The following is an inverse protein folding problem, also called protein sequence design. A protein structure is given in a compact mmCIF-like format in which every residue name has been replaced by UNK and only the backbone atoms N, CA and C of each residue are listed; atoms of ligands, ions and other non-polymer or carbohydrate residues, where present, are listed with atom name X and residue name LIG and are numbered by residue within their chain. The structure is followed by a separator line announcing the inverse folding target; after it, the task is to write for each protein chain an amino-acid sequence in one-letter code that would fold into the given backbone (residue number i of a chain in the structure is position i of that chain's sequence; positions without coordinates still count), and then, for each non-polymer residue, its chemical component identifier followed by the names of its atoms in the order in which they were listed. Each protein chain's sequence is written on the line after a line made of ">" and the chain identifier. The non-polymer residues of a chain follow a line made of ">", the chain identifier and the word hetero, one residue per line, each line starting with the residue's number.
data_IF_019465863681
#
_entry.id   IF_019465863681
#
_cell.length_a   1.000
_cell.length_b   1.000
_cell.length_c   1.000
_cell.angle_alpha   90.00
_cell.angle_beta   90.00
_cell.angle_gamma   90.00
#
_symmetry.space_group_name_H-M   'P 1'
#
loop_
_entity.id
_entity.type
_entity.pdbx_description
1 polymer ?
#
# COMPACT_ATOMS: atom_id res chain seq x y z
N UNK A 1 -9.40 10.35 -25.89
CA UNK A 1 -8.68 9.31 -25.65
C UNK A 1 -9.29 8.16 -24.81
N UNK A 2 -8.79 6.93 -24.81
CA UNK A 2 -9.04 6.08 -23.44
C UNK A 2 -8.31 6.53 -22.43
N UNK A 3 -8.64 6.34 -20.96
CA UNK A 3 -8.17 6.39 -19.36
C UNK A 3 -6.61 5.96 -19.41
N UNK A 4 -6.12 4.58 -20.44
CA UNK A 4 -5.40 4.27 -20.47
C UNK A 4 -4.17 5.01 -21.29
N UNK A 5 -4.72 5.67 -22.68
CA UNK A 5 -3.86 6.56 -23.27
C UNK A 5 -3.43 8.10 -22.56
N UNK A 6 -4.58 8.55 -21.96
CA UNK A 6 -4.74 9.65 -21.52
C UNK A 6 -3.23 9.79 -20.38
N UNK A 7 -3.60 8.57 -18.78
CA UNK A 7 -2.58 8.47 -18.07
C UNK A 7 -0.78 8.57 -18.89
N UNK A 8 -0.68 7.38 -20.10
CA UNK A 8 0.15 7.36 -20.65
C UNK A 8 0.74 8.33 -21.72
N UNK A 9 0.33 9.61 -21.89
CA UNK A 9 0.30 10.35 -22.42
C UNK A 9 1.01 11.68 -21.91
N UNK A 10 0.57 11.89 -20.50
CA UNK A 10 0.78 12.63 -19.05
C UNK A 10 2.50 11.56 -18.42
N UNK A 11 2.41 10.50 -18.58
CA UNK A 11 3.27 9.77 -17.72
C UNK A 11 4.94 10.22 -19.02
N UNK A 12 4.33 10.35 -20.18
CA UNK A 12 5.17 10.87 -21.42
C UNK A 12 5.64 12.23 -21.88
N UNK A 13 5.27 13.11 -20.57
CA UNK A 13 5.11 14.14 -20.60
C UNK A 13 4.67 14.85 -22.08
N UNK A 14 3.63 14.23 -22.50
CA UNK A 14 2.77 14.65 -24.02
C UNK A 14 1.34 15.10 -23.36
N UNK A 15 0.71 15.85 -24.29
CA UNK A 15 -0.54 16.53 -24.19
C UNK A 15 -1.37 15.58 -23.98
N UNK A 16 -2.41 15.73 -23.22
CA UNK A 16 -3.67 14.71 -23.33
C UNK A 16 -4.65 15.64 -23.04
N UNK A 17 -5.59 14.93 -24.04
CA UNK A 17 -6.99 15.52 -24.00
C UNK A 17 -7.68 16.33 -22.87
N UNK A 18 -7.39 16.04 -21.23
CA UNK A 18 -7.37 16.49 -20.49
C UNK A 18 -6.73 15.97 -19.18
N UNK A 19 -6.55 16.33 -18.08
CA UNK A 19 -5.47 16.12 -17.18
C UNK A 19 -6.14 14.80 -16.03
N UNK A 20 -5.75 13.63 -16.00
CA UNK A 20 -6.10 12.19 -15.53
C UNK A 20 -6.58 12.56 -14.19
N UNK A 21 -7.67 12.24 -14.19
CA UNK A 21 -8.31 12.10 -12.80
C UNK A 21 -8.31 10.18 -11.90
N UNK A 22 -7.17 10.37 -11.27
CA UNK A 22 -6.97 9.46 -10.39
C UNK A 22 -6.49 9.57 -8.95
N UNK A 23 -7.67 9.85 -7.76
CA UNK A 23 -7.90 10.01 -6.90
C UNK A 23 -7.21 9.20 -5.74
N UNK A 24 -6.29 9.14 -4.50
CA UNK A 24 -6.16 8.02 -3.18
C UNK A 24 -7.14 8.27 -2.80
N UNK A 25 -8.52 7.08 -2.68
CA UNK A 25 -9.49 7.34 -2.50
C UNK A 25 -9.52 6.43 -1.09
N UNK A 26 -8.11 5.33 -0.64
CA UNK A 26 -7.92 4.71 0.84
C UNK A 26 -9.82 3.61 1.09
N UNK A 27 -9.52 3.83 2.03
CA UNK A 27 -11.03 2.80 2.47
C UNK A 27 -12.16 3.78 2.17
N UNK A 28 -12.52 4.97 1.53
CA UNK A 28 -13.79 5.00 1.42
C UNK A 28 -14.68 4.43 0.36
N UNK A 29 -13.88 3.39 -0.25
CA UNK A 29 -14.11 2.58 -1.23
C UNK A 29 -15.29 1.47 -0.27
N UNK A 30 -15.12 1.22 0.56
CA UNK A 30 -15.71 0.38 1.55
C UNK A 30 -17.17 0.52 1.71
N UNK A 31 -17.54 1.74 1.52
CA UNK A 31 -18.56 2.42 1.75
C UNK A 31 -19.70 1.96 0.53
N UNK A 32 -18.96 1.73 -0.63
CA UNK A 32 -19.72 1.45 -1.89
C UNK A 32 -20.49 -0.14 -1.92
N UNK A 33 -19.48 -0.92 -1.14
CA UNK A 33 -19.74 -2.28 -1.40
C UNK A 33 -20.29 -2.49 0.07
N UNK A 34 -20.72 -1.61 1.14
CA UNK A 34 -21.08 -1.98 2.99
C UNK A 34 -20.67 -3.07 3.52
N UNK A 35 -19.21 -2.71 3.69
CA UNK A 35 -18.26 -3.62 4.18
C UNK A 35 -17.40 -2.48 5.29
N UNK A 36 -17.22 -3.50 6.39
CA UNK A 36 -16.47 -2.60 7.21
C UNK A 36 -14.60 -2.61 7.13
N UNK A 37 -14.58 -1.65 7.68
CA UNK A 37 -13.09 -1.57 7.44
C UNK A 37 -11.97 -2.64 7.40
N UNK A 38 -11.89 -3.25 8.34
CA UNK A 38 -11.98 -4.55 8.41
C UNK A 38 -12.07 -5.48 7.63
N UNK A 39 -13.30 -5.77 7.23
CA UNK A 39 -13.66 -6.83 6.31
C UNK A 39 -13.08 -6.52 4.61
N UNK A 40 -12.74 -4.87 4.54
CA UNK A 40 -12.47 -4.44 3.13
C UNK A 40 -11.04 -4.33 2.99
N UNK A 41 -10.46 -4.03 4.19
CA UNK A 41 -8.57 -4.40 4.10
C UNK A 41 -8.17 -5.83 4.35
N UNK A 42 -9.00 -7.28 4.61
CA UNK A 42 -8.67 -8.15 4.67
C UNK A 42 -8.79 -9.42 3.69
N UNK A 43 -10.10 -8.78 2.53
CA UNK A 43 -10.72 -9.53 1.63
C UNK A 43 -10.72 -9.00 0.21
N UNK A 44 -9.58 -9.56 -0.41
CA UNK A 44 -9.28 -9.35 -2.00
C UNK A 44 -10.32 -9.43 -2.98
N UNK A 45 -11.81 -9.89 -2.40
CA UNK A 45 -12.92 -10.27 -3.67
C UNK A 45 -13.45 -8.61 -2.95
N UNK A 46 -14.04 -8.35 -1.66
CA UNK A 46 -14.63 -7.35 -0.96
C UNK A 46 -13.85 -5.45 -1.64
N UNK A 47 -12.37 -5.91 -1.44
CA UNK A 47 -11.70 -4.66 -1.73
C UNK A 47 -11.63 -4.53 -3.17
N UNK A 48 -11.45 -5.58 -4.31
CA UNK A 48 -11.24 -4.61 -5.66
C UNK A 48 -13.15 -4.55 -5.60
N UNK A 49 -13.70 -5.35 -5.40
CA UNK A 49 -15.42 -4.54 -5.68
C UNK A 49 -15.49 -3.42 -5.57
N UNK A 50 -15.38 -2.89 -4.14
CA UNK A 50 -15.10 -1.58 -3.67
C UNK A 50 -14.32 -0.41 -4.83
N UNK A 51 -13.20 -0.90 -5.23
CA UNK A 51 -12.39 -0.32 -6.26
C UNK A 51 -13.29 0.17 -7.49
N UNK A 52 -13.69 -1.41 -7.86
CA UNK A 52 -14.79 -1.42 -9.03
C UNK A 52 -15.76 -0.47 -9.50
N UNK A 53 -16.50 -0.05 -8.56
CA UNK A 53 -17.34 0.26 -7.99
C UNK A 53 -16.87 1.77 -8.25
N UNK A 54 -16.21 2.16 -7.50
CA UNK A 54 -15.60 3.49 -7.72
C UNK A 54 -15.21 4.26 -8.47
N UNK A 55 -14.72 3.18 -9.57
CA UNK A 55 -14.27 3.54 -11.03
C UNK A 55 -15.60 3.82 -12.24
N UNK A 56 -16.19 2.90 -11.95
CA UNK A 56 -17.70 3.01 -12.65
C UNK A 56 -18.33 4.13 -12.02
N UNK A 57 -18.58 4.72 -10.47
CA UNK A 57 -19.44 5.76 -10.07
C UNK A 57 -18.70 7.13 -10.72
N UNK A 58 -17.08 7.52 -10.60
CA UNK A 58 -16.75 8.55 -10.76
C UNK A 58 -15.69 8.81 -11.59
N UNK A 59 -15.92 7.84 -12.68
CA UNK A 59 -15.29 8.41 -14.05
C UNK A 59 -13.32 8.22 -14.22
N UNK A 60 -13.05 7.60 -13.49
CA UNK A 60 -11.71 7.88 -13.26
C UNK A 60 -10.87 7.41 -14.21
N UNK A 61 -9.39 7.93 -14.61
CA UNK A 61 -8.45 7.72 -15.64
C UNK A 61 -7.67 6.36 -14.60
N UNK A 62 -7.55 6.22 -13.59
CA UNK A 62 -6.68 5.08 -12.94
C UNK A 62 -7.14 5.00 -11.42
N UNK A 63 -7.01 3.55 -11.01
CA UNK A 63 -7.26 3.26 -9.70
C UNK A 63 -5.59 3.21 -9.29
N UNK A 64 -5.48 3.61 -7.76
CA UNK A 64 -4.79 3.65 -7.04
C UNK A 64 -4.71 2.96 -6.02
N UNK A 65 -4.02 1.87 -5.57
CA UNK A 65 -4.26 0.38 -4.87
C UNK A 65 -3.86 0.76 -3.14
N UNK A 66 -3.91 2.01 -2.63
CA UNK A 66 -3.84 2.16 -1.44
C UNK A 66 -4.66 1.59 -0.78
N UNK A 67 -5.09 0.64 0.19
CA UNK A 67 -5.64 0.15 0.97
C UNK A 67 -5.26 0.79 2.31
N UNK A 68 -4.18 0.55 2.98
CA UNK A 68 -3.66 1.43 4.18
C UNK A 68 -2.59 1.50 4.00
N UNK A 69 -1.66 1.97 5.39
CA UNK A 69 -0.42 2.09 5.45
C UNK A 69 0.38 0.78 6.20
N UNK A 70 -0.59 -0.25 7.28
CA UNK A 70 0.30 -0.89 7.29
C UNK A 70 0.30 -2.23 7.27
N UNK A 71 0.53 -2.36 6.00
CA UNK A 71 0.19 -3.67 5.05
C UNK A 71 1.53 -4.17 5.04
N UNK A 72 2.42 -3.49 4.83
CA UNK A 72 4.13 -3.93 5.33
C UNK A 72 4.23 -4.32 6.42
N UNK A 73 4.52 -3.34 7.39
CA UNK A 73 4.76 -3.56 8.55
C UNK A 73 4.26 -5.33 9.17
N UNK A 74 3.23 -5.54 9.18
CA UNK A 74 2.44 -6.92 9.35
C UNK A 74 3.34 -8.04 9.01
N UNK A 75 4.78 -7.94 8.28
CA UNK A 75 5.57 -8.81 7.69
C UNK A 75 6.07 -9.56 8.54
N UNK A 76 6.64 -8.46 8.99
CA UNK A 76 7.42 -8.47 10.61
C UNK A 76 6.61 -8.88 11.60
N UNK A 77 5.31 -9.38 11.76
CA UNK A 77 4.57 -9.52 13.11
C UNK A 77 4.15 -7.94 13.99
N UNK A 78 4.04 -7.03 13.37
CA UNK A 78 3.45 -5.89 13.98
C UNK A 78 2.23 -6.31 14.31
N UNK A 79 1.82 -5.72 15.13
CA UNK A 79 0.46 -6.09 15.80
C UNK A 79 -0.66 -4.76 15.25
N UNK A 80 -2.10 -5.58 14.79
CA UNK A 80 -2.37 -4.13 14.07
C UNK A 80 -3.92 -4.16 14.79
N UNK A 81 -4.38 -2.89 15.31
CA UNK A 81 -5.88 -2.58 15.57
C UNK A 81 -6.55 -2.31 14.32
N UNK A 82 -7.59 -2.29 14.42
CA UNK A 82 -8.61 -2.36 13.25
C UNK A 82 -9.88 -1.87 14.06
N UNK A 83 -9.83 -0.34 14.00
CA UNK A 83 -11.07 0.42 14.25
C UNK A 83 -12.32 0.24 13.17
N UNK A 84 -13.48 0.20 13.86
CA UNK A 84 -14.72 0.01 12.64
C UNK A 84 -14.67 0.64 11.84
N UNK A 85 -14.36 2.83 12.05
CA UNK A 85 -14.41 3.30 11.21
C UNK A 85 -13.47 4.24 10.58
N UNK A 86 -12.13 3.58 11.09
CA UNK A 86 -10.61 4.49 10.66
C UNK A 86 -9.48 3.31 10.11
N UNK A 87 -8.84 3.61 9.57
CA UNK A 87 -7.76 2.48 8.70
C UNK A 87 -6.99 1.94 9.46
N UNK A 88 -7.00 0.81 9.64
CA UNK A 88 -5.85 -0.04 10.05
C UNK A 88 -4.38 0.84 10.89
N UNK A 89 -3.81 0.47 11.99
CA UNK A 89 -2.87 0.80 11.99
C UNK A 89 -2.09 0.09 13.25
N UNK A 90 -0.93 0.37 13.26
CA UNK A 90 -0.17 -0.43 14.33
C UNK A 90 -0.49 -0.46 15.45
N UNK A 91 -0.01 -1.32 16.68
CA UNK A 91 -0.71 -1.17 17.98
C UNK A 91 0.79 -0.29 18.48
N UNK A 92 0.76 0.48 19.23
CA UNK A 92 2.01 1.35 19.54
C UNK A 92 2.61 0.73 20.78
N UNK A 93 1.36 0.39 21.58
CA UNK A 93 1.39 -0.45 23.03
C UNK A 93 3.04 -1.55 22.94
N UNK A 94 2.57 -2.18 21.87
CA UNK A 94 3.67 -3.41 21.96
C UNK A 94 4.14 -2.89 20.16
N UNK A 95 5.25 -1.98 20.14
CA UNK A 95 5.86 -2.57 18.21
C UNK A 95 6.87 -2.85 18.28
N UNK A 96 7.27 -3.75 17.41
CA UNK A 96 8.28 -4.61 16.90
C UNK A 96 9.44 -3.97 17.42
N UNK A 97 9.98 -2.48 17.09
CA UNK A 97 10.85 -2.03 17.68
C UNK A 97 10.79 -0.97 18.87
N UNK A 98 11.25 -1.37 20.06
CA UNK A 98 11.00 -0.83 21.03
C UNK A 98 12.58 0.36 21.64
N UNK A 99 13.12 -0.12 21.17
CA UNK A 99 14.94 0.70 21.03
C UNK A 99 15.59 0.89 19.93
N UNK A 100 16.77 1.43 20.14
CA UNK A 100 17.59 1.92 18.74
C UNK A 100 18.36 0.62 18.43
N UNK A 101 18.08 -0.47 19.34
CA UNK A 101 19.37 -1.98 19.15
C UNK A 101 18.45 -2.73 18.22
N UNK A 102 17.37 -2.68 18.31
CA UNK A 102 16.24 -3.91 17.80
C UNK A 102 16.07 -3.03 16.21
N UNK A 103 16.32 -2.39 15.74
CA UNK A 103 17.15 -2.13 14.63
C UNK A 103 17.81 -2.99 13.84
N UNK A 104 18.95 -3.50 14.14
CA UNK A 104 19.42 -4.74 14.04
C UNK A 104 18.27 -6.06 13.52
N UNK A 105 17.38 -5.78 14.98
CA UNK A 105 16.63 -7.32 14.46
C UNK A 105 15.69 -7.41 12.96
N UNK A 106 15.78 -6.25 12.28
CA UNK A 106 14.70 -6.11 11.47
C UNK A 106 15.89 -6.64 10.33
N UNK A 107 15.05 -7.82 9.20
CA UNK A 107 15.68 -8.46 8.31
C UNK A 107 14.95 -8.54 7.18
N UNK A 108 14.94 -8.56 6.26
CA UNK A 108 14.30 -9.55 5.03
C UNK A 108 13.74 -10.28 5.38
N UNK A 109 12.46 -10.48 5.15
CA UNK A 109 11.21 -11.57 5.28
C UNK A 109 10.98 -11.61 3.57
N UNK A 110 10.60 -12.93 3.27
CA UNK A 110 9.20 -13.10 2.40
C UNK A 110 8.07 -12.61 2.39
N UNK A 111 7.79 -11.59 1.47
CA UNK A 111 6.29 -10.94 1.91
C UNK A 111 5.51 -12.13 2.02
N UNK A 112 5.49 -13.30 0.58
CA UNK A 112 4.65 -14.58 0.76
C UNK A 112 4.37 -14.96 2.18
N UNK A 113 4.65 -14.42 2.77
CA UNK A 113 4.11 -15.21 4.15
C UNK A 113 3.08 -14.76 4.84
N UNK A 114 3.39 -13.22 4.88
CA UNK A 114 2.32 -12.04 5.12
C UNK A 114 1.06 -12.26 4.46
N UNK A 115 -0.37 -12.58 5.01
CA UNK A 115 -1.43 -12.97 4.60
C UNK A 115 -2.04 -11.46 3.49
N UNK A 116 -1.55 -10.58 4.45
CA UNK A 116 -2.30 -9.16 3.92
C UNK A 116 -1.46 -8.91 2.53
N UNK A 117 -0.05 -8.87 2.55
CA UNK A 117 0.57 -8.76 1.23
C UNK A 117 0.10 -9.18 0.09
N UNK A 118 -0.34 -10.59 0.40
CA UNK A 118 -0.89 -11.59 -0.59
C UNK A 118 -1.95 -10.92 -0.97
N UNK A 119 -3.09 -10.48 -0.21
CA UNK A 119 -4.36 -10.19 -0.46
C UNK A 119 -3.83 -8.95 -0.92
N UNK A 120 -3.00 -7.67 -1.16
CA UNK A 120 -2.47 -6.72 -1.72
C UNK A 120 -2.86 -7.25 -2.78
N UNK A 121 -1.54 -8.37 -3.27
CA UNK A 121 -1.33 -8.29 -4.74
C UNK A 121 -2.20 -8.92 -5.74
N UNK A 122 -3.57 -9.74 -4.55
CA UNK A 122 -4.61 -10.63 -5.27
C UNK A 122 -5.61 -9.18 -5.55
N UNK A 123 -5.57 -8.50 -5.07
CA UNK A 123 -6.55 -7.25 -5.47
C UNK A 123 -6.16 -6.43 -6.41
N UNK A 124 -4.84 -6.37 -6.78
CA UNK A 124 -4.32 -5.97 -8.17
C UNK A 124 -4.29 -6.36 -8.73
N UNK A 125 -4.63 -8.21 -9.01
CA UNK A 125 -4.50 -9.00 -10.21
C UNK A 125 -5.85 -8.70 -10.35
N UNK A 126 -7.04 -8.87 -9.44
CA UNK A 126 -8.53 -9.15 -9.86
C UNK A 126 -8.90 -7.46 -10.24
N UNK A 127 -8.18 -6.14 -10.14
CA UNK A 127 -8.41 -5.27 -11.17
C UNK A 127 -7.87 -5.12 -12.17
N UNK A 128 -6.81 -5.22 -12.42
CA UNK A 128 -5.47 -5.43 -13.78
C UNK A 128 -6.68 -6.14 -14.70
N UNK A 129 -7.25 -7.20 -14.45
CA UNK A 129 -8.11 -8.37 -15.06
C UNK A 129 -9.88 -8.01 -15.37
N UNK A 130 -10.17 -7.30 -14.55
CA UNK A 130 -11.54 -6.45 -14.74
C UNK A 130 -11.38 -5.36 -15.47
N UNK A 131 -10.16 -4.63 -15.65
CA UNK A 131 -9.58 -3.35 -16.09
C UNK A 131 -9.06 -3.25 -17.50
N UNK A 132 -8.41 -4.61 -18.22
CA UNK A 132 -7.42 -5.04 -19.14
C UNK A 132 -7.81 -4.30 -20.53
N UNK A 133 -7.06 -3.10 -20.59
CA UNK A 133 -6.59 -2.39 -21.58
C UNK A 133 -7.57 -1.47 -21.79
N UNK A 134 -8.32 -1.17 -20.84
CA UNK A 134 -8.70 0.42 -20.60
C UNK A 134 -8.67 1.04 -19.08
N UNK A 135 -8.02 0.92 -18.22
CA UNK A 135 -8.15 1.99 -17.63
C UNK A 135 -6.37 0.88 -16.67
N UNK A 136 -5.25 2.00 -16.62
CA UNK A 136 -3.90 1.41 -15.67
C UNK A 136 -4.49 1.39 -14.24
N UNK A 137 -3.82 0.63 -13.64
CA UNK A 137 -4.06 -0.05 -12.21
C UNK A 137 -2.67 0.22 -11.55
N UNK A 138 -2.21 1.28 -10.72
CA UNK A 138 -0.86 1.98 -9.87
C UNK A 138 -1.05 1.07 -8.28
N UNK A 139 -0.52 -0.02 -8.12
CA UNK A 139 -0.09 -0.70 -6.54
C UNK A 139 0.30 0.43 -6.21
N UNK A 140 0.07 0.89 -4.65
CA UNK A 140 0.58 1.26 -3.76
C UNK A 140 1.53 0.61 -3.38
N UNK A 141 2.73 1.37 -2.47
CA UNK A 141 4.10 0.65 -1.77
C UNK A 141 4.36 1.87 -0.74
N UNK A 142 4.40 1.18 0.64
CA UNK A 142 4.85 2.31 1.71
C UNK A 142 6.00 1.88 1.41
N UNK A 143 6.90 3.15 1.50
CA UNK A 143 8.48 3.35 1.19
C UNK A 143 9.37 2.90 2.47
N UNK A 144 10.58 2.70 2.58
CA UNK A 144 11.18 2.02 3.68
C UNK A 144 10.93 3.11 5.41
N UNK A 145 11.61 4.14 4.67
CA UNK A 145 11.11 5.47 6.01
C UNK A 145 9.50 4.97 6.87
N UNK A 146 8.66 4.89 5.77
CA UNK A 146 7.26 4.51 6.33
C UNK A 146 6.85 3.93 6.67
N UNK A 147 7.72 2.67 6.52
CA UNK A 147 7.14 1.10 6.98
C UNK A 147 8.06 1.03 8.53
N UNK A 148 9.61 1.31 8.29
CA UNK A 148 10.40 2.11 9.71
C UNK A 148 8.95 2.62 10.71
N UNK A 149 8.16 3.69 10.60
CA UNK A 149 7.15 4.09 11.30
C UNK A 149 6.36 3.52 11.74
N UNK A 150 5.26 2.55 10.70
CA UNK A 150 4.29 1.43 11.42
C UNK A 150 5.37 0.82 12.54
N UNK A 151 6.65 0.26 12.26
CA UNK A 151 7.08 -0.64 13.35
C UNK A 151 7.29 -0.10 14.88
N UNK A 152 8.03 1.29 14.61
CA UNK A 152 8.77 2.01 15.38
C UNK A 152 7.38 3.33 15.73
N UNK A 153 7.04 3.44 17.10
CA UNK A 153 5.68 4.97 16.35
C UNK A 153 6.91 6.00 15.91
N UNK A 154 6.47 7.54 15.43
CA UNK A 154 6.53 8.32 14.93
C UNK A 154 8.03 9.18 15.52
N UNK A 155 7.51 9.48 16.66
CA UNK A 155 7.96 9.97 17.49
C UNK A 155 9.76 9.57 17.86
N UNK A 156 9.70 8.30 18.13
CA UNK A 156 10.96 7.71 18.56
C UNK A 156 11.86 7.61 17.09
N UNK A 157 11.19 7.17 15.92
CA UNK A 157 11.76 7.23 14.98
C UNK A 157 12.97 8.44 14.79
N UNK A 158 11.88 9.50 14.82
CA UNK A 158 13.06 10.49 14.72
C UNK A 158 13.87 10.71 15.35
N UNK A 159 13.88 10.79 16.54
CA UNK A 159 14.43 10.60 17.69
C UNK A 159 15.73 9.76 17.29
N UNK A 160 15.79 8.81 16.72
CA UNK A 160 16.58 7.70 16.43
C UNK A 160 16.96 8.07 15.58
N UNK A 161 16.25 9.08 14.00
CA UNK A 161 17.13 9.45 13.22
C UNK A 161 18.55 10.30 13.62
N UNK A 162 18.14 11.22 14.45
CA UNK A 162 19.02 12.06 15.22
C UNK A 162 20.17 11.19 15.94
N UNK A 163 20.06 10.36 16.79
CA UNK A 163 21.01 9.68 17.60
C UNK A 163 21.79 8.95 16.81
N UNK A 164 21.31 7.73 16.14
CA UNK A 164 22.00 6.71 15.46
C UNK A 164 21.32 6.81 14.04
N UNK A 165 21.64 7.53 13.16
CA UNK A 165 21.18 7.58 11.92
C UNK A 165 21.63 6.29 11.26
N UNK A 166 22.62 5.96 11.34
CA UNK A 166 23.05 4.76 10.78
C UNK A 166 22.53 3.14 11.36
N UNK A 167 22.07 2.98 12.32
CA UNK A 167 21.66 2.00 12.61
C UNK A 167 19.82 1.76 11.86
N UNK A 168 19.22 3.26 12.16
CA UNK A 168 18.00 3.42 10.98
C UNK A 168 17.85 2.76 9.52
N UNK A 169 19.06 3.16 9.09
CA UNK A 169 19.35 3.48 7.59
C UNK A 169 19.86 1.64 7.46
N UNK A 170 20.34 0.84 8.32
CA UNK A 170 20.66 -0.22 8.20
C UNK A 170 19.52 -1.36 8.07
N UNK A 171 18.39 -0.84 8.67
CA UNK A 171 16.82 -1.49 8.99
C UNK A 171 16.22 -1.20 7.53
N UNK A 172 16.71 0.25 7.20
CA UNK A 172 15.83 0.54 6.04
C UNK A 172 16.52 -0.23 4.60
N UNK A 173 17.34 -1.36 4.95
CA UNK A 173 17.14 -2.26 3.60
C UNK A 173 16.32 -2.93 3.36
N UNK A 174 15.05 -2.62 2.93
CA UNK A 174 13.98 -3.13 2.80
C UNK A 174 13.80 -2.83 1.25
N UNK A 175 14.99 -2.19 0.17
CA UNK A 175 14.87 -2.11 -0.85
C UNK A 175 14.93 -3.28 -1.88
N UNK A 176 15.55 -4.34 -1.49
CA UNK A 176 14.92 -5.40 -1.91
C UNK A 176 13.64 -6.31 -1.74
N UNK A 177 13.07 -6.14 -1.24
CA UNK A 177 11.63 -6.17 -0.55
C UNK A 177 10.99 -5.52 -1.75
N UNK A 178 11.29 -4.14 -2.26
CA UNK A 178 10.33 -2.93 -2.68
C UNK A 178 10.79 -3.32 -4.46
N UNK A 179 12.10 -3.79 -4.81
CA UNK A 179 12.19 -4.52 -5.99
C UNK A 179 11.56 -5.76 -6.44
N UNK A 180 11.37 -6.60 -5.38
CA UNK A 180 10.65 -8.28 -5.89
C UNK A 180 9.26 -7.60 -5.75
N UNK A 181 8.56 -6.64 -5.09
CA UNK A 181 7.64 -6.12 -5.36
C UNK A 181 6.89 -5.63 -6.41
N UNK A 182 8.16 -4.50 -7.07
CA UNK A 182 7.77 -3.84 -8.21
C UNK A 182 8.50 -4.57 -9.36
N UNK A 183 8.91 -5.96 -9.42
CA UNK A 183 8.58 -6.86 -10.58
C UNK A 183 7.62 -7.37 -10.71
N UNK A 184 6.57 -7.70 -10.04
CA UNK A 184 5.39 -8.53 -9.99
C UNK A 184 4.27 -7.28 -10.87
N UNK A 185 4.34 -5.96 -10.65
CA UNK A 185 3.80 -5.24 -11.19
C UNK A 185 4.12 -5.62 -12.80
N UNK A 186 5.22 -6.06 -13.10
CA UNK A 186 5.74 -6.03 -14.66
C UNK A 186 4.94 -7.35 -14.83
N UNK A 187 3.92 -7.84 -14.82
CA UNK A 187 3.17 -8.54 -15.56
C UNK A 187 2.37 -8.16 -16.37
N UNK A 188 2.64 -8.84 -17.60
CA UNK A 188 2.00 -8.25 -18.83
C UNK A 188 0.88 -8.60 -19.25
#
# INVERSE_FOLDING_TARGET
>A
MTSFQRVAAALSHQEADHVPVYPILCGINRKLVDATYEKWATDAETCAAGFLKTAELFDLDCLVTLIDLSIECDVWGQKLIFPENEAPHPDYSDPVIREIEDYAKIKKVDYRTSRRMMMHIDVCRRLVEAKKGQMPIVAFVFGPLGTLSMLRNQQDLYMDLYDDPDAVKAAALLEELYKELAALDAVE
#
